data_IF_817424880587
#
_entry.id   IF_817424880587
#
_cell.length_a   1.000
_cell.length_b   1.000
_cell.length_c   1.000
_cell.angle_alpha   90.00
_cell.angle_beta   90.00
_cell.angle_gamma   90.00
#
_symmetry.space_group_name_H-M   'P 1'
#
loop_
_entity.id
_entity.type
_entity.pdbx_description
1 polymer ?
#
# COMPACT_ATOMS: atom_id res chain seq x y z
N UNK A 1 7.35 3.75 9.25
CA UNK A 1 8.36 5.13 8.85
C UNK A 1 8.62 5.25 7.52
N UNK A 2 7.58 7.06 7.21
CA UNK A 2 7.86 7.09 5.67
C UNK A 2 8.96 7.23 4.87
N UNK A 3 9.99 7.51 5.96
CA UNK A 3 11.77 7.72 5.34
C UNK A 3 11.88 6.11 4.53
N UNK A 4 12.87 5.85 3.45
CA UNK A 4 12.70 4.42 2.75
C UNK A 4 11.52 3.64 1.98
N UNK A 5 10.19 4.12 2.20
CA UNK A 5 9.12 3.72 1.60
C UNK A 5 9.54 3.99 -0.25
N UNK A 6 9.74 2.78 -0.69
CA UNK A 6 9.52 2.69 -1.91
C UNK A 6 8.23 2.70 -3.24
N UNK A 7 8.22 3.81 -3.88
CA UNK A 7 7.05 3.72 -4.60
C UNK A 7 7.31 3.81 -6.18
N UNK A 8 6.02 2.81 -7.10
CA UNK A 8 6.84 3.29 -8.50
C UNK A 8 5.72 4.51 -8.47
N UNK A 9 6.10 5.11 -9.86
CA UNK A 9 5.06 5.86 -10.79
C UNK A 9 3.74 5.71 -10.80
N UNK A 10 3.17 4.72 -10.95
CA UNK A 10 1.77 4.81 -10.69
C UNK A 10 1.40 5.06 -9.58
N UNK A 11 2.07 4.34 -8.38
CA UNK A 11 1.86 4.09 -6.81
C UNK A 11 1.65 5.52 -6.11
N UNK A 12 2.74 6.21 -6.84
CA UNK A 12 2.79 7.55 -6.25
C UNK A 12 1.79 8.52 -6.98
N UNK A 13 1.56 8.25 -8.22
CA UNK A 13 -0.01 9.11 -8.92
C UNK A 13 -1.23 8.71 -7.94
N UNK A 14 -1.64 7.23 -7.56
CA UNK A 14 -2.61 7.07 -6.84
C UNK A 14 -2.56 7.83 -5.41
N UNK A 15 -1.26 7.97 -4.71
CA UNK A 15 -1.43 8.75 -3.72
C UNK A 15 -1.32 9.88 -3.88
N UNK A 16 -0.91 10.50 -4.56
CA UNK A 16 -1.42 12.31 -5.61
C UNK A 16 -2.50 12.02 -5.37
N UNK A 17 -3.90 11.57 -6.29
CA UNK A 17 -4.89 11.79 -6.51
C UNK A 17 -5.86 11.35 -4.50
N UNK A 18 -5.71 10.44 -3.96
CA UNK A 18 -6.01 10.41 -2.92
C UNK A 18 -5.63 11.29 -2.06
N UNK A 19 -4.73 12.19 -2.03
CA UNK A 19 -4.54 13.46 -1.07
C UNK A 19 -5.27 14.32 -1.67
N UNK A 20 -5.37 14.39 -2.68
CA UNK A 20 -6.18 15.81 -3.71
C UNK A 20 -7.44 15.69 -3.13
N UNK A 21 -8.29 14.05 -3.61
CA UNK A 21 -9.28 13.91 -2.80
C UNK A 21 -9.49 14.50 -1.42
N UNK A 22 -8.76 14.27 -0.50
CA UNK A 22 -8.74 14.19 0.87
C UNK A 22 -8.70 15.95 0.94
N UNK A 23 -7.79 16.89 0.27
CA UNK A 23 -7.68 18.36 0.65
C UNK A 23 -9.20 19.06 0.29
N UNK A 24 -9.36 18.54 -1.24
CA UNK A 24 -10.34 19.06 -2.07
C UNK A 24 -11.80 18.66 -2.09
N UNK A 25 -12.22 17.97 -1.68
CA UNK A 25 -13.60 16.68 -1.64
C UNK A 25 -13.95 16.41 0.66
N UNK A 26 -12.95 15.74 0.88
CA UNK A 26 -13.41 15.20 2.37
C UNK A 26 -13.30 16.23 3.20
N UNK A 27 -12.02 17.09 2.99
CA UNK A 27 -12.40 17.87 3.71
C UNK A 27 -13.37 18.91 3.87
N UNK A 28 -13.84 19.40 2.83
CA UNK A 28 -14.94 20.59 2.63
C UNK A 28 -16.53 19.83 3.22
N UNK A 29 -16.56 18.55 2.75
CA UNK A 29 -17.36 17.75 3.47
C UNK A 29 -17.39 17.57 4.93
N UNK A 30 -16.80 17.61 5.72
CA UNK A 30 -16.49 17.67 7.08
C UNK A 30 -16.61 18.81 7.67
N UNK A 31 -16.41 19.82 7.02
CA UNK A 31 -16.72 21.40 7.72
C UNK A 31 -17.98 21.63 7.31
N UNK A 32 -18.57 21.28 6.42
CA UNK A 32 -20.34 21.69 6.28
C UNK A 32 -20.63 20.52 7.66
N UNK A 33 -20.41 19.80 7.41
CA UNK A 33 -21.03 18.48 8.54
C UNK A 33 -21.03 19.43 10.09
N UNK A 34 -19.78 19.60 10.38
CA UNK A 34 -19.40 20.52 11.31
C UNK A 34 -20.13 21.77 11.78
N UNK A 35 -20.26 22.50 10.58
CA UNK A 35 -21.40 23.87 10.28
C UNK A 35 -22.70 23.44 10.53
N UNK A 36 -23.50 22.70 10.23
CA UNK A 36 -24.71 21.45 10.52
C UNK A 36 -25.00 21.43 12.10
N UNK A 37 -23.53 20.34 12.61
CA UNK A 37 -24.13 20.20 14.12
C UNK A 37 -24.20 21.47 14.70
N UNK A 38 -22.94 22.06 14.57
CA UNK A 38 -22.69 23.37 15.57
C UNK A 38 -23.82 23.81 16.57
N UNK A 39 -24.83 24.72 15.24
CA UNK A 39 -25.99 25.47 15.78
C UNK A 39 -26.91 24.70 16.73
N UNK A 40 -27.00 23.73 16.88
CA UNK A 40 -27.97 22.93 17.67
C UNK A 40 -27.20 22.52 19.30
N UNK A 41 -28.01 22.66 20.27
CA UNK A 41 -27.79 22.41 21.70
C UNK A 41 -28.38 21.45 22.59
N UNK A 42 -28.93 20.31 21.54
CA UNK A 42 -28.77 19.05 22.33
C UNK A 42 -28.05 18.05 22.73
N UNK A 43 -28.78 16.78 23.67
CA UNK A 43 -26.79 16.20 23.95
C UNK A 43 -26.77 15.23 22.13
N UNK A 44 -27.78 14.94 21.60
CA UNK A 44 -27.27 14.20 20.36
C UNK A 44 -27.16 14.93 19.23
N UNK A 45 -27.66 16.36 19.30
CA UNK A 45 -26.80 16.95 17.93
C UNK A 45 -25.24 17.80 18.61
N UNK A 46 -25.01 17.29 19.84
CA UNK A 46 -23.53 17.51 20.19
C UNK A 46 -22.72 15.84 20.24
N UNK A 47 -23.34 15.43 20.24
CA UNK A 47 -23.03 13.95 19.41
C UNK A 47 -22.18 13.84 17.77
N UNK A 48 -22.96 14.64 17.23
CA UNK A 48 -23.01 14.42 16.21
C UNK A 48 -21.67 15.63 15.10
N UNK A 49 -21.66 16.60 16.77
CA UNK A 49 -20.83 17.66 16.86
C UNK A 49 -19.25 16.84 16.50
N UNK A 50 -19.77 15.98 17.73
CA UNK A 50 -17.97 15.39 18.27
C UNK A 50 -17.77 14.00 17.31
N UNK A 51 -18.63 13.70 16.37
CA UNK A 51 -18.15 12.76 15.85
C UNK A 51 -17.90 13.54 14.70
N UNK A 52 -18.33 14.57 14.01
CA UNK A 52 -17.82 15.04 12.65
C UNK A 52 -16.03 16.04 13.29
N UNK A 53 -16.09 16.13 14.77
CA UNK A 53 -14.55 16.79 14.89
C UNK A 53 -13.56 15.29 14.99
N UNK A 54 -14.26 14.73 15.35
CA UNK A 54 -13.07 13.08 15.26
C UNK A 54 -12.47 12.55 14.24
N UNK A 55 -13.93 13.10 12.98
CA UNK A 55 -13.56 12.51 11.81
C UNK A 55 -12.77 13.52 10.81
N UNK A 56 -13.00 14.72 11.11
CA UNK A 56 -11.76 16.15 10.66
C UNK A 56 -10.59 15.58 11.44
N UNK A 57 -10.03 15.23 12.42
CA UNK A 57 -9.03 14.69 13.02
C UNK A 57 -8.21 13.68 12.17
N UNK A 58 -9.08 13.24 12.15
CA UNK A 58 -8.71 11.66 11.20
C UNK A 58 -8.47 11.90 9.76
N UNK A 59 -9.20 12.73 9.08
CA UNK A 59 -8.60 13.01 8.01
C UNK A 59 -7.27 13.73 7.92
N UNK A 60 -7.19 14.95 8.86
CA UNK A 60 -5.94 16.02 9.20
C UNK A 60 -5.06 14.73 8.89
N UNK A 61 -4.75 13.96 10.04
CA UNK A 61 -3.71 12.92 10.02
C UNK A 61 -3.58 12.21 9.04
N UNK A 62 -4.48 11.91 7.99
CA UNK A 62 -4.03 10.87 6.95
C UNK A 62 -3.57 11.79 5.75
N UNK A 63 -4.12 13.09 5.88
CA UNK A 63 -3.50 14.16 4.76
C UNK A 63 -1.95 14.18 4.97
N UNK A 64 -1.81 14.47 6.70
CA UNK A 64 -0.30 14.82 7.28
C UNK A 64 0.93 13.30 6.66
N UNK A 65 -0.22 12.40 6.90
CA UNK A 65 0.46 10.86 6.50
C UNK A 65 1.11 10.84 5.08
N UNK A 66 0.00 10.76 4.20
CA UNK A 66 0.39 11.13 3.09
C UNK A 66 1.24 12.30 2.12
N UNK A 67 1.46 13.29 2.78
CA UNK A 67 2.40 14.23 2.44
C UNK A 67 3.53 13.61 2.82
N UNK A 68 3.79 13.35 3.67
CA UNK A 68 5.12 12.89 4.34
C UNK A 68 5.19 11.82 3.79
N UNK A 69 4.65 10.48 3.18
CA UNK A 69 5.10 9.72 2.33
C UNK A 69 5.54 10.49 1.34
N UNK A 70 4.88 10.94 0.37
CA UNK A 70 4.66 11.48 -0.83
C UNK A 70 6.26 12.36 -0.58
N UNK A 71 6.27 12.68 0.23
CA UNK A 71 7.66 13.27 0.46
C UNK A 71 8.98 13.23 0.02
N UNK A 72 8.90 11.95 1.21
CA UNK A 72 10.33 11.44 1.88
C UNK A 72 10.59 10.16 0.88
N UNK A 73 9.60 9.23 -0.20
CA UNK A 73 9.17 8.13 -0.83
C UNK A 73 10.32 8.13 -1.86
N UNK A 74 11.50 7.15 -2.16
CA UNK A 74 12.13 6.76 -3.55
C UNK A 74 11.21 6.52 -4.20
N UNK A 75 11.38 6.91 -5.55
CA UNK A 75 10.65 6.66 -6.91
C UNK A 75 11.45 5.68 -7.68
N UNK A 76 10.53 4.86 -7.77
CA UNK A 76 11.41 3.80 -8.80
C UNK A 76 10.16 4.07 -10.44
N UNK A 77 11.34 4.79 -11.34
CA UNK A 77 10.67 4.63 -13.06
C UNK A 77 10.19 3.42 -13.26
N UNK A 78 9.11 3.40 -13.92
CA UNK A 78 9.29 2.52 -15.21
C UNK A 78 9.68 1.83 -15.51
N UNK A 79 10.48 2.40 -16.31
CA UNK A 79 11.39 1.85 -17.51
C UNK A 79 12.86 1.08 -16.86
N UNK A 80 12.66 1.63 -15.60
CA UNK A 80 13.93 0.72 -14.32
C UNK A 80 13.05 -0.25 -14.18
N UNK A 81 12.38 -0.31 -14.56
CA UNK A 81 11.83 -2.21 -13.92
C UNK A 81 12.09 -3.10 -15.08
N UNK A 82 12.64 -4.05 -14.84
CA UNK A 82 12.67 -5.12 -15.69
C UNK A 82 12.71 -6.44 -14.85
N UNK A 83 12.01 -7.25 -15.90
CA UNK A 83 11.98 -8.75 -15.86
C UNK A 83 13.19 -9.62 -15.44
N UNK A 84 14.30 -9.54 -15.11
CA UNK A 84 15.69 -10.18 -15.08
C UNK A 84 14.97 -10.55 -13.66
N UNK A 85 15.15 -10.07 -12.63
CA UNK A 85 14.67 -10.68 -11.04
C UNK A 85 13.25 -10.13 -10.99
N UNK A 86 13.14 -10.21 -9.82
CA UNK A 86 11.63 -9.36 -8.83
C UNK A 86 12.22 -9.12 -8.45
N UNK A 87 11.45 -8.11 -8.72
CA UNK A 87 11.43 -6.74 -7.74
C UNK A 87 10.42 -5.33 -7.53
N UNK A 88 9.93 -4.10 -6.98
CA UNK A 88 8.95 -3.74 -7.00
C UNK A 88 8.54 -3.51 -8.40
N UNK A 89 7.46 -3.54 -8.64
CA UNK A 89 6.36 -3.04 -10.40
C UNK A 89 7.02 -3.74 -11.07
N UNK A 90 6.94 -5.61 -10.50
CA UNK A 90 6.92 -7.06 -11.32
C UNK A 90 5.48 -8.06 -10.46
N UNK A 91 4.75 -8.76 -11.11
CA UNK A 91 4.48 -9.91 -10.71
C UNK A 91 5.04 -10.89 -11.12
N UNK A 92 5.40 -11.86 -9.99
CA UNK A 92 6.11 -12.56 -10.10
C UNK A 92 4.93 -14.21 -9.94
N UNK A 93 5.06 -15.44 -10.84
CA UNK A 93 4.55 -16.54 -10.89
C UNK A 93 5.35 -17.43 -9.91
N UNK A 94 4.98 -17.93 -8.90
CA UNK A 94 5.35 -18.95 -8.47
C UNK A 94 4.87 -20.01 -7.88
N UNK A 95 5.58 -21.47 -7.59
CA UNK A 95 5.14 -22.60 -7.23
C UNK A 95 5.34 -23.16 -5.96
N UNK A 96 4.48 -23.47 -5.15
CA UNK A 96 4.94 -23.86 -3.87
C UNK A 96 5.74 -25.00 -3.80
N UNK A 97 6.63 -25.71 -3.76
CA UNK A 97 7.17 -26.71 -3.39
C UNK A 97 6.20 -27.60 -2.59
N UNK A 98 6.07 -27.47 -1.84
CA UNK A 98 5.65 -28.18 -0.38
C UNK A 98 3.82 -28.46 -0.73
N UNK A 99 3.17 -27.97 -1.38
CA UNK A 99 1.76 -28.27 -1.79
C UNK A 99 1.17 -28.03 -3.40
N UNK A 100 2.91 -27.71 -4.14
CA UNK A 100 2.34 -28.38 -5.55
C UNK A 100 1.40 -26.69 -6.07
N UNK A 101 1.24 -26.32 -5.39
CA UNK A 101 0.37 -24.73 -5.95
C UNK A 101 0.79 -23.72 -6.80
N UNK A 102 0.03 -22.83 -7.64
CA UNK A 102 1.16 -22.05 -8.04
C UNK A 102 0.41 -20.50 -7.70
N UNK A 103 1.46 -20.11 -7.56
CA UNK A 103 0.42 -18.35 -6.93
C UNK A 103 1.31 -17.04 -7.54
N UNK A 104 0.38 -15.85 -7.82
CA UNK A 104 1.14 -14.71 -8.33
C UNK A 104 1.19 -13.83 -7.62
N UNK A 105 1.84 -13.10 -6.95
CA UNK A 105 2.28 -11.62 -6.47
C UNK A 105 2.74 -10.82 -6.95
N UNK A 106 2.08 -9.58 -7.41
CA UNK A 106 2.67 -8.51 -7.44
C UNK A 106 3.10 -8.07 -5.82
N UNK A 107 4.64 -7.60 -6.57
CA UNK A 107 5.32 -6.88 -5.61
C UNK A 107 5.36 -5.14 -5.40
N UNK A 108 4.94 -4.90 -4.26
CA UNK A 108 4.66 -3.47 -4.53
C UNK A 108 5.29 -2.73 -3.16
N UNK A 109 5.77 -1.35 -2.90
CA UNK A 109 5.40 -0.60 -1.83
C UNK A 109 4.27 -0.99 -0.42
N UNK A 110 5.20 -0.94 0.42
CA UNK A 110 4.05 -0.91 1.77
C UNK A 110 2.71 -0.15 1.67
N UNK A 111 2.78 1.14 1.32
CA UNK A 111 1.55 1.89 0.89
C UNK A 111 0.39 1.32 0.18
N UNK A 112 0.79 0.32 -0.73
CA UNK A 112 0.42 -0.25 -1.83
C UNK A 112 -0.30 -1.25 -1.68
N UNK A 113 0.60 -2.44 -0.70
CA UNK A 113 0.32 -3.78 -0.70
C UNK A 113 -1.60 -4.23 -0.26
N UNK A 114 -1.65 -5.20 -0.57
CA UNK A 114 -3.05 -5.48 -0.35
C UNK A 114 -3.44 -7.43 -0.50
N UNK A 115 -3.23 -7.94 0.55
CA UNK A 115 -2.80 -9.60 0.36
C UNK A 115 -3.79 -9.94 -0.31
N UNK A 116 -5.44 -9.37 -0.23
CA UNK A 116 -6.61 -9.81 -0.42
C UNK A 116 -6.52 -9.94 -2.28
N UNK A 117 -5.73 -8.83 -2.57
CA UNK A 117 -5.64 -8.55 -4.01
C UNK A 117 -3.91 -9.66 -4.42
N UNK A 118 -3.40 -9.93 -3.70
CA UNK A 118 -2.14 -10.32 -4.06
C UNK A 118 -1.02 -9.75 -4.14
N UNK A 119 -1.24 -8.47 -3.71
CA UNK A 119 -0.47 -7.49 -3.64
C UNK A 119 0.54 -7.39 -2.47
N UNK A 120 1.45 -7.61 -2.59
CA UNK A 120 2.56 -8.03 -1.45
C UNK A 120 3.73 -6.95 -1.04
N UNK A 121 4.04 -6.29 0.03
CA UNK A 121 5.01 -5.31 0.52
C UNK A 121 6.16 -5.87 0.33
N UNK A 122 7.15 -5.79 -0.69
CA UNK A 122 8.77 -5.56 -0.41
C UNK A 122 8.67 -5.77 1.24
N UNK A 123 8.47 -5.12 1.83
CA UNK A 123 9.21 -5.39 3.76
C UNK A 123 8.05 -6.56 4.06
N UNK A 124 7.27 -7.08 3.61
CA UNK A 124 6.65 -8.62 3.76
C UNK A 124 7.74 -9.12 3.71
N UNK A 125 7.76 -10.64 4.37
CA UNK A 125 8.42 -12.01 4.69
C UNK A 125 8.77 -12.29 3.23
N UNK A 126 7.27 -12.79 2.57
CA UNK A 126 7.18 -13.46 1.22
C UNK A 126 7.93 -12.14 0.45
N UNK A 127 7.57 -11.07 0.07
CA UNK A 127 8.07 -10.14 -0.27
C UNK A 127 9.63 -9.52 -0.36
N UNK A 128 10.15 -9.80 0.59
CA UNK A 128 11.64 -9.59 0.94
C UNK A 128 12.32 -11.09 0.57
N UNK A 129 12.00 -12.33 0.40
CA UNK A 129 12.26 -13.33 0.26
C UNK A 129 12.49 -13.70 -1.35
N UNK A 130 11.34 -13.18 -2.23
CA UNK A 130 11.38 -12.88 -3.66
C UNK A 130 12.33 -12.38 -4.14
N UNK A 131 12.38 -11.34 -3.70
CA UNK A 131 13.12 -9.85 -4.25
C UNK A 131 14.53 -10.30 -4.62
N UNK A 132 15.34 -10.01 -5.86
CA UNK A 132 16.34 -10.79 -6.03
C UNK A 132 16.33 -12.00 -6.82
N UNK A 133 15.35 -12.73 -6.45
CA UNK A 133 15.43 -13.95 -7.44
C UNK A 133 14.83 -14.03 -8.69
N UNK A 134 15.53 -15.21 -9.41
CA UNK A 134 15.39 -15.29 -11.08
C UNK A 134 14.44 -16.36 -11.33
N UNK A 135 14.16 -16.22 -12.77
CA UNK A 135 13.12 -17.28 -13.13
C UNK A 135 14.25 -18.52 -12.67
N UNK A 136 13.49 -19.52 -12.54
CA UNK A 136 13.92 -21.09 -12.48
C UNK A 136 14.77 -21.54 -10.60
N UNK A 137 14.80 -20.18 -10.50
CA UNK A 137 15.35 -20.38 -8.87
C UNK A 137 14.34 -20.71 -7.40
N UNK A 138 14.66 -21.31 -6.50
CA UNK A 138 13.64 -21.37 -5.57
C UNK A 138 14.62 -20.38 -3.94
N UNK A 139 13.37 -19.88 -4.03
CA UNK A 139 13.30 -18.92 -2.82
C UNK A 139 13.06 -19.73 -1.55
N UNK A 140 13.80 -19.65 -0.88
CA UNK A 140 13.34 -20.22 1.16
C UNK A 140 12.87 -19.25 2.31
N UNK A 141 11.68 -18.94 2.50
CA UNK A 141 11.17 -18.45 3.09
C UNK A 141 10.62 -18.65 4.45
N UNK A 142 11.06 -18.08 5.17
CA UNK A 142 10.89 -18.21 7.00
C UNK A 142 10.10 -17.33 7.46
N UNK A 143 9.01 -17.60 8.07
CA UNK A 143 7.39 -16.56 8.08
C UNK A 143 7.16 -17.71 9.70
N UNK A 144 6.14 -17.14 10.43
CA UNK A 144 6.24 -17.30 11.67
C UNK A 144 5.22 -19.25 11.90
N UNK A 145 4.58 -18.80 10.72
CA UNK A 145 3.93 -20.77 10.80
C UNK A 145 5.19 -21.34 9.90
N UNK A 146 6.26 -20.90 9.65
CA UNK A 146 7.48 -22.55 9.23
C UNK A 146 8.14 -21.97 7.45
N UNK A 147 8.58 -22.53 7.01
CA UNK A 147 9.34 -22.38 5.90
C UNK A 147 8.61 -22.66 4.69
N UNK A 148 8.33 -21.49 3.78
CA UNK A 148 8.07 -21.70 2.74
C UNK A 148 8.89 -21.35 1.29
N UNK A 149 8.87 -22.41 0.39
CA UNK A 149 9.62 -22.76 -0.83
C UNK A 149 9.10 -22.56 -1.65
N UNK A 150 9.33 -21.45 -2.79
CA UNK A 150 8.81 -20.51 -4.07
C UNK A 150 9.39 -21.32 -5.07
N UNK A 151 9.54 -22.02 -6.01
CA UNK A 151 10.28 -22.10 -7.47
C UNK A 151 9.84 -20.67 -7.81
N UNK A 152 10.35 -19.83 -8.68
CA UNK A 152 9.88 -18.97 -10.06
C UNK A 152 9.88 -19.23 -10.99
N UNK A 153 8.31 -19.43 -11.69
CA UNK A 153 8.26 -19.97 -12.89
C UNK A 153 8.20 -18.94 -13.89
N UNK A 154 7.84 -17.71 -13.87
CA UNK A 154 8.01 -16.46 -14.59
C UNK A 154 7.76 -15.06 -13.39
N UNK A 155 8.43 -14.05 -14.59
CA UNK A 155 8.32 -12.69 -13.89
C UNK A 155 7.87 -11.43 -14.85
N UNK A 156 6.88 -10.62 -14.68
CA UNK A 156 6.29 -9.98 -15.68
C UNK A 156 6.19 -8.23 -15.01
N UNK A 157 6.77 -7.68 -15.73
CA UNK A 157 6.12 -5.77 -15.58
C UNK A 157 4.86 -5.99 -15.58
N UNK A 158 4.65 -4.89 -14.20
CA UNK A 158 3.39 -5.43 -13.57
C UNK A 158 2.49 -3.94 -14.87
#
# INVERSE_FOLDING_TARGET
>A
MAEGTILTESGLKKLEEELDYLVSVRRNEISEQIAVARPFGDLSENAEYDEAKKEQAKVEEQITKLQQVIRTATIVADDEITTDKVSIGTTVKVKDLDDGETYEYAIVGANEADPMENRISNESPVGAGLIGMKKNQTATIVIPAGTLRYKILSIRKD
#
